data_IF_331607107022
#
_entry.id   IF_331607107022
#
_cell.length_a   1.000
_cell.length_b   1.000
_cell.length_c   1.000
_cell.angle_alpha   90.00
_cell.angle_beta   90.00
_cell.angle_gamma   90.00
#
_symmetry.space_group_name_H-M   'P 1'
#
loop_
_entity.id
_entity.type
_entity.pdbx_description
1 polymer ?
#
# COMPACT_ATOMS: atom_id res chain seq x y z
N UNK A 1 -2.32 -42.81 -65.89
CA UNK A 1 -0.83 -42.82 -65.69
C UNK A 1 -0.09 -41.04 -65.74
N UNK A 2 0.06 -40.58 -64.57
CA UNK A 2 0.69 -39.29 -64.56
C UNK A 2 2.01 -39.57 -62.77
N UNK A 3 2.72 -39.97 -62.86
CA UNK A 3 3.80 -40.34 -61.27
C UNK A 3 4.35 -38.75 -60.94
N UNK A 4 3.10 -38.62 -58.98
CA UNK A 4 3.80 -37.94 -58.59
C UNK A 4 4.90 -38.45 -58.18
N UNK A 5 6.05 -37.70 -58.51
CA UNK A 5 7.62 -38.14 -57.89
C UNK A 5 7.13 -38.28 -56.46
N UNK A 6 8.02 -38.61 -55.74
CA UNK A 6 8.71 -39.10 -54.39
C UNK A 6 9.65 -38.19 -54.19
N UNK A 7 9.81 -37.19 -55.41
CA UNK A 7 11.26 -35.88 -55.25
C UNK A 7 10.29 -34.44 -54.77
N UNK A 8 8.91 -34.59 -54.89
CA UNK A 8 8.78 -33.11 -54.15
C UNK A 8 8.18 -33.04 -52.75
N UNK A 9 8.51 -34.34 -52.20
CA UNK A 9 7.98 -34.37 -50.75
C UNK A 9 9.32 -34.42 -50.17
N UNK A 10 10.50 -35.13 -50.33
CA UNK A 10 12.02 -34.74 -50.15
C UNK A 10 12.73 -33.18 -49.93
N UNK A 11 11.98 -32.59 -51.35
CA UNK A 11 12.28 -31.26 -51.06
C UNK A 11 11.80 -30.38 -49.98
N UNK A 12 10.35 -30.44 -49.69
CA UNK A 12 9.91 -29.92 -48.64
C UNK A 12 10.29 -30.49 -47.19
N UNK A 13 10.61 -31.81 -46.75
CA UNK A 13 11.75 -32.32 -45.93
C UNK A 13 13.02 -31.94 -45.60
N UNK A 14 13.95 -31.61 -46.33
CA UNK A 14 15.04 -30.95 -46.67
C UNK A 14 15.07 -29.56 -46.46
N UNK A 15 14.20 -28.39 -46.98
CA UNK A 15 14.72 -27.29 -46.92
C UNK A 15 14.19 -26.74 -45.27
N UNK A 16 13.37 -27.51 -44.59
CA UNK A 16 13.86 -27.55 -43.12
C UNK A 16 14.55 -27.51 -41.98
N UNK A 17 15.37 -28.83 -42.22
CA UNK A 17 16.44 -28.89 -41.84
C UNK A 17 17.83 -28.09 -41.95
N UNK A 18 17.95 -27.77 -42.99
CA UNK A 18 19.07 -27.00 -43.13
C UNK A 18 19.11 -25.20 -43.08
N UNK A 19 17.85 -25.19 -42.41
CA UNK A 19 17.82 -23.38 -42.19
C UNK A 19 17.76 -23.32 -41.26
N UNK A 20 17.56 -24.58 -40.03
CA UNK A 20 17.69 -24.61 -38.71
C UNK A 20 19.03 -25.09 -38.46
N UNK A 21 19.72 -25.43 -39.20
CA UNK A 21 21.35 -25.96 -38.99
C UNK A 21 22.08 -24.35 -38.92
N UNK A 22 21.75 -23.45 -40.04
CA UNK A 22 21.99 -22.31 -39.92
C UNK A 22 22.35 -21.06 -39.03
N UNK A 23 20.86 -21.19 -37.99
CA UNK A 23 20.80 -20.74 -37.10
C UNK A 23 21.39 -21.38 -35.68
N UNK A 24 21.79 -22.97 -35.78
CA UNK A 24 22.34 -23.88 -34.48
C UNK A 24 23.36 -22.48 -33.71
N UNK A 25 24.39 -22.02 -34.47
CA UNK A 25 25.49 -21.09 -34.05
C UNK A 25 25.08 -19.59 -32.79
N UNK A 26 23.75 -19.24 -33.64
CA UNK A 26 23.24 -17.73 -33.06
C UNK A 26 22.73 -18.46 -31.59
N UNK A 27 22.16 -19.88 -31.49
CA UNK A 27 21.26 -19.91 -30.43
C UNK A 27 22.46 -20.56 -29.25
N UNK A 28 23.16 -21.21 -29.76
CA UNK A 28 24.87 -21.66 -28.96
C UNK A 28 25.75 -20.45 -28.42
N UNK A 29 26.30 -19.61 -29.25
CA UNK A 29 26.71 -18.50 -28.77
C UNK A 29 26.50 -17.36 -28.01
N UNK A 30 25.13 -17.37 -28.57
CA UNK A 30 24.69 -15.94 -28.25
C UNK A 30 23.38 -15.87 -27.66
N UNK A 31 22.21 -16.99 -27.59
CA UNK A 31 21.28 -17.06 -27.09
C UNK A 31 21.22 -17.75 -25.37
N UNK A 32 21.70 -18.76 -25.75
CA UNK A 32 22.33 -19.72 -24.50
C UNK A 32 23.28 -18.88 -23.43
N UNK A 33 24.28 -18.10 -24.14
CA UNK A 33 24.60 -17.16 -22.67
C UNK A 33 23.77 -16.35 -22.32
N UNK A 34 23.23 -15.50 -22.84
CA UNK A 34 22.25 -14.44 -22.65
C UNK A 34 21.17 -15.12 -21.56
N UNK A 35 20.74 -16.08 -22.09
CA UNK A 35 19.45 -16.42 -21.31
C UNK A 35 20.17 -17.42 -19.70
N UNK A 36 21.61 -17.48 -19.58
CA UNK A 36 21.77 -17.76 -18.13
C UNK A 36 22.70 -16.31 -17.47
N UNK A 37 23.07 -14.90 -18.30
CA UNK A 37 23.79 -14.22 -17.84
C UNK A 37 22.64 -13.01 -17.97
N UNK A 38 21.15 -13.19 -17.91
CA UNK A 38 20.31 -12.41 -17.90
C UNK A 38 19.88 -11.88 -16.49
N UNK A 39 19.58 -13.07 -15.65
CA UNK A 39 19.17 -13.76 -14.22
C UNK A 39 20.52 -13.01 -13.04
N UNK A 40 21.59 -13.31 -14.11
CA UNK A 40 22.38 -13.05 -12.96
C UNK A 40 22.88 -11.51 -13.15
N UNK A 41 22.54 -10.41 -14.25
CA UNK A 41 21.83 -9.23 -14.42
C UNK A 41 21.11 -8.69 -13.48
N UNK A 42 19.30 -9.27 -13.30
CA UNK A 42 18.61 -8.94 -13.05
C UNK A 42 19.20 -8.70 -11.25
N UNK A 43 19.64 -10.31 -11.07
CA UNK A 43 20.35 -10.48 -9.23
C UNK A 43 20.97 -8.88 -9.07
N UNK A 44 22.28 -8.77 -9.75
CA UNK A 44 23.15 -7.68 -9.44
C UNK A 44 22.70 -6.44 -9.61
N UNK A 45 21.71 -5.83 -10.28
CA UNK A 45 20.95 -4.64 -10.36
C UNK A 45 19.93 -4.62 -9.35
N UNK A 46 19.30 -5.92 -8.84
CA UNK A 46 17.75 -5.81 -7.96
C UNK A 46 18.49 -5.42 -6.39
N UNK A 47 19.83 -5.50 -6.08
CA UNK A 47 20.13 -5.18 -4.91
C UNK A 47 21.21 -3.48 -4.76
N UNK A 48 21.04 -3.20 -5.83
CA UNK A 48 21.79 -1.88 -5.77
C UNK A 48 21.08 -0.58 -5.15
N UNK A 49 20.05 -0.71 -5.60
CA UNK A 49 19.40 0.21 -4.59
C UNK A 49 19.47 0.44 -3.10
N UNK A 50 19.26 -1.23 -2.80
CA UNK A 50 19.50 -1.23 -0.78
C UNK A 50 20.76 -0.89 -0.73
N UNK A 51 21.93 -1.60 -1.76
CA UNK A 51 23.36 -1.07 -1.06
C UNK A 51 23.60 0.42 -1.09
N UNK A 52 22.86 1.11 -1.93
CA UNK A 52 22.78 2.81 -2.14
C UNK A 52 22.62 3.58 -1.32
N UNK A 53 21.14 2.96 -0.46
CA UNK A 53 20.59 3.62 0.84
C UNK A 53 22.05 2.67 2.18
N UNK A 54 21.97 1.75 2.43
CA UNK A 54 23.17 1.16 2.87
C UNK A 54 24.30 2.16 2.91
N UNK A 55 25.08 2.52 1.79
CA UNK A 55 26.33 3.10 2.04
C UNK A 55 25.87 4.49 2.28
N UNK A 56 24.82 5.48 1.75
CA UNK A 56 24.66 6.63 2.42
C UNK A 56 24.33 6.98 3.57
N UNK A 57 23.81 6.03 4.36
CA UNK A 57 23.45 6.50 5.52
C UNK A 57 24.03 5.67 6.82
N UNK A 58 24.44 4.42 6.36
CA UNK A 58 25.82 4.09 7.03
C UNK A 58 25.04 3.02 8.26
N UNK A 59 23.78 2.93 8.58
CA UNK A 59 23.12 2.77 10.21
C UNK A 59 23.52 0.87 9.51
N UNK A 60 23.74 0.33 10.69
CA UNK A 60 23.73 -1.06 10.70
C UNK A 60 24.94 -1.82 10.70
N UNK A 61 25.67 -0.63 9.66
CA UNK A 61 27.23 -1.42 9.26
C UNK A 61 28.05 -1.64 9.92
N UNK A 62 29.39 -2.10 10.21
CA UNK A 62 30.38 -2.14 10.60
C UNK A 62 31.04 -1.09 11.38
N UNK A 63 30.58 0.29 10.84
CA UNK A 63 31.67 1.24 11.17
C UNK A 63 30.23 1.97 11.83
N UNK A 64 28.98 1.40 12.08
CA UNK A 64 28.56 2.43 12.63
C UNK A 64 27.08 1.30 12.82
N UNK A 65 27.11 0.44 13.75
CA UNK A 65 26.49 -0.72 14.22
C UNK A 65 25.14 -0.35 15.17
N UNK A 66 24.86 0.88 15.19
CA UNK A 66 23.46 1.54 15.93
C UNK A 66 22.66 1.86 14.60
N UNK A 67 21.40 2.04 15.30
CA UNK A 67 20.26 2.61 14.33
C UNK A 67 19.87 4.05 14.99
N UNK A 68 20.61 4.04 15.99
CA UNK A 68 20.18 5.48 16.58
C UNK A 68 20.20 6.78 15.95
N UNK A 69 19.66 8.01 15.97
CA UNK A 69 19.64 8.73 15.46
C UNK A 69 18.99 9.16 14.01
N UNK A 70 18.67 8.09 13.74
CA UNK A 70 18.07 7.96 12.21
C UNK A 70 16.46 9.32 12.30
N UNK A 71 16.91 10.41 11.04
CA UNK A 71 15.83 11.31 11.37
C UNK A 71 14.84 10.95 10.70
N UNK A 72 13.93 11.69 11.11
CA UNK A 72 12.38 11.42 10.46
C UNK A 72 12.69 11.78 8.71
N UNK A 73 13.68 12.95 8.12
CA UNK A 73 13.69 13.10 6.78
C UNK A 73 14.63 11.54 6.24
N UNK A 74 15.34 11.12 6.90
CA UNK A 74 16.13 9.78 6.47
C UNK A 74 14.65 8.42 6.16
N UNK A 75 14.02 8.35 7.55
CA UNK A 75 13.35 7.59 7.29
C UNK A 75 12.17 7.70 6.11
N UNK A 76 12.19 8.77 6.14
CA UNK A 76 11.14 9.24 4.96
C UNK A 76 11.58 8.83 3.59
N UNK A 77 13.16 9.29 3.21
CA UNK A 77 13.40 8.83 2.14
C UNK A 77 13.97 6.87 1.92
N UNK A 78 14.15 6.58 3.01
CA UNK A 78 14.38 5.02 2.92
C UNK A 78 12.55 4.53 2.35
N UNK A 79 12.01 5.13 3.24
CA UNK A 79 10.20 4.89 2.77
C UNK A 79 10.02 4.74 1.40
N UNK A 80 10.92 5.70 0.96
CA UNK A 80 10.05 6.07 -0.27
C UNK A 80 10.71 5.49 -1.43
N UNK A 81 11.53 5.32 -1.20
CA UNK A 81 12.50 4.16 -2.19
C UNK A 81 11.73 2.90 -1.72
N UNK A 82 11.70 2.24 -0.53
CA UNK A 82 10.85 1.31 -0.46
C UNK A 82 9.09 1.11 -0.93
N UNK A 83 8.12 2.09 -0.90
CA UNK A 83 6.88 2.68 -1.32
C UNK A 83 6.82 2.66 -2.91
N UNK A 84 7.80 3.28 -3.36
CA UNK A 84 7.72 3.68 -4.82
C UNK A 84 8.18 3.12 -6.10
N UNK A 85 9.56 2.73 -5.11
CA UNK A 85 10.16 1.59 -6.43
C UNK A 85 10.67 0.05 -6.03
N UNK A 86 10.81 -0.16 -4.83
CA UNK A 86 11.57 -1.50 -4.60
C UNK A 86 10.01 -2.43 -4.23
N UNK A 87 8.96 -2.21 -3.75
CA UNK A 87 7.76 -2.73 -3.82
C UNK A 87 6.59 -2.04 -3.22
N UNK A 88 6.15 -1.18 -4.32
CA UNK A 88 5.53 -0.36 -4.39
C UNK A 88 3.77 -1.11 -4.58
N UNK A 89 3.62 -2.33 -4.89
CA UNK A 89 2.32 -2.98 -4.94
C UNK A 89 1.86 -3.67 -3.69
N UNK A 90 2.97 -4.52 -3.24
CA UNK A 90 2.89 -4.84 -1.67
C UNK A 90 2.96 -4.14 -0.41
N UNK A 91 3.83 -2.89 -0.44
CA UNK A 91 3.58 -2.00 0.02
C UNK A 91 2.12 -1.01 0.27
N UNK A 92 1.80 -0.96 -0.88
CA UNK A 92 0.07 -0.40 -0.46
C UNK A 92 -0.73 -1.22 -0.38
N UNK A 93 -0.68 -2.96 -0.55
CA UNK A 93 -1.68 -3.77 -0.39
C UNK A 93 -1.46 -4.33 1.02
N UNK A 94 0.02 -3.90 1.54
CA UNK A 94 -0.33 -3.57 3.37
C UNK A 94 -0.76 -2.55 3.81
N UNK A 95 -0.94 -1.79 3.27
CA UNK A 95 -1.72 -0.55 3.70
C UNK A 95 -3.09 -0.25 3.76
N UNK A 96 -3.38 -1.33 2.64
CA UNK A 96 -5.32 -1.51 2.61
C UNK A 96 -5.44 -2.17 2.91
N UNK A 97 -4.96 -3.65 3.61
CA UNK A 97 -5.20 -4.39 4.29
C UNK A 97 -4.91 -3.87 5.94
N UNK A 98 -4.12 -3.30 6.43
CA UNK A 98 -3.96 -2.63 7.80
C UNK A 98 -5.28 -1.82 7.58
N UNK A 99 -6.13 -0.91 7.11
CA UNK A 99 -7.58 -0.45 6.87
C UNK A 99 -8.23 -1.77 6.78
N UNK A 100 -8.64 -2.32 6.14
CA UNK A 100 -9.38 -3.71 6.52
C UNK A 100 -9.51 -4.58 7.69
N UNK A 101 -8.20 -4.36 8.24
CA UNK A 101 -7.85 -5.65 9.46
C UNK A 101 -8.58 -4.82 11.00
N UNK A 102 -8.59 -3.55 10.71
CA UNK A 102 -8.90 -2.32 11.87
C UNK A 102 -10.76 -2.74 12.21
N UNK A 103 -11.57 -3.30 10.68
CA UNK A 103 -13.09 -3.68 10.51
C UNK A 103 -12.97 -4.85 11.73
N UNK A 104 -12.00 -5.96 12.16
CA UNK A 104 -11.52 -6.78 13.00
C UNK A 104 -12.33 -6.60 14.34
N UNK A 105 -12.31 -4.75 14.79
CA UNK A 105 -11.91 -4.24 15.94
C UNK A 105 -13.97 -4.28 15.99
N UNK A 106 -14.52 -4.64 17.23
CA UNK A 106 -15.74 -3.85 17.36
C UNK A 106 -15.75 -2.14 17.57
N UNK A 107 -15.26 -1.42 18.56
CA UNK A 107 -15.33 -0.83 18.86
C UNK A 107 -15.12 0.20 17.55
N UNK A 108 -14.11 0.00 16.45
CA UNK A 108 -14.00 0.59 15.71
C UNK A 108 -15.05 0.11 14.40
N UNK A 109 -15.12 -0.73 14.31
CA UNK A 109 -16.47 -1.15 13.02
C UNK A 109 -17.74 -0.93 13.67
N UNK A 110 -18.15 -0.47 14.71
CA UNK A 110 -19.79 -0.30 15.37
C UNK A 110 -19.60 1.36 15.41
N UNK A 111 -18.02 2.79 14.86
CA UNK A 111 -18.57 3.48 14.73
C UNK A 111 -18.47 3.61 12.68
N UNK A 112 -17.84 2.98 12.29
CA UNK A 112 -17.98 3.10 10.63
C UNK A 112 -19.35 2.65 10.38
N UNK A 113 -19.68 1.87 11.19
CA UNK A 113 -21.37 1.36 10.59
C UNK A 113 -22.25 2.53 10.92
N UNK A 114 -22.20 3.19 12.47
CA UNK A 114 -22.97 4.08 12.52
C UNK A 114 -22.53 5.42 11.56
N UNK A 115 -21.50 5.82 11.13
CA UNK A 115 -21.11 6.99 10.29
C UNK A 115 -21.53 6.76 8.67
N UNK A 116 -22.11 5.45 8.39
CA UNK A 116 -22.38 5.41 7.60
C UNK A 116 -21.24 5.09 6.46
N UNK A 117 -20.19 5.50 6.61
CA UNK A 117 -18.94 6.25 5.20
C UNK A 117 -18.31 4.60 5.35
N UNK A 118 -18.23 3.72 6.14
CA UNK A 118 -18.34 1.82 5.39
C UNK A 118 -19.36 1.11 5.58
N UNK A 119 -20.18 1.40 5.31
CA UNK A 119 -21.00 0.28 5.61
C UNK A 119 -22.79 0.72 4.37
N UNK A 120 -22.38 1.75 3.91
CA UNK A 120 -23.56 2.09 3.02
C UNK A 120 -22.78 1.85 1.75
N UNK A 121 -23.06 1.22 0.80
CA UNK A 121 -22.67 1.34 -0.81
C UNK A 121 -22.19 2.50 -1.54
N UNK A 122 -23.32 3.25 -1.36
CA UNK A 122 -22.98 4.42 -2.06
C UNK A 122 -21.69 5.46 -1.28
N UNK A 123 -21.45 5.14 -0.41
CA UNK A 123 -20.30 6.25 0.54
C UNK A 123 -19.04 4.96 0.54
N UNK A 124 -18.87 4.18 0.82
CA UNK A 124 -16.87 3.59 1.08
C UNK A 124 -16.51 3.98 -0.80
N UNK A 125 -16.58 4.18 -1.81
CA UNK A 125 -15.61 4.43 -2.66
C UNK A 125 -15.21 5.57 -2.21
N UNK A 126 -16.06 6.51 -1.67
CA UNK A 126 -15.60 8.00 -1.70
C UNK A 126 -14.90 7.95 -0.19
N UNK A 127 -15.23 7.34 0.76
CA UNK A 127 -14.22 6.97 2.18
C UNK A 127 -13.25 6.30 1.77
N UNK A 128 -12.97 5.37 1.26
CA UNK A 128 -11.99 4.49 0.52
C UNK A 128 -11.16 5.68 -0.09
N UNK A 129 -11.36 6.10 -1.36
CA UNK A 129 -10.15 7.16 -1.68
C UNK A 129 -10.42 8.38 -0.68
N UNK A 130 -10.97 8.67 -0.10
CA UNK A 130 -10.57 10.12 0.98
C UNK A 130 -9.28 9.93 2.44
N UNK A 131 -9.43 8.37 2.60
CA UNK A 131 -8.38 7.63 3.33
C UNK A 131 -7.03 7.67 2.60
N UNK A 132 -7.14 7.33 1.23
CA UNK A 132 -5.83 6.97 0.16
C UNK A 132 -5.42 8.39 0.37
N UNK A 133 -5.83 9.47 -0.06
CA UNK A 133 -5.94 10.55 -0.07
C UNK A 133 -5.07 11.73 0.75
N UNK A 134 -5.57 11.20 2.09
CA UNK A 134 -4.75 11.69 3.23
C UNK A 134 -3.62 11.13 4.11
N UNK A 135 -3.63 9.52 4.27
CA UNK A 135 -2.20 8.91 3.98
C UNK A 135 -1.36 8.82 2.84
N UNK A 136 -1.72 9.16 1.49
CA UNK A 136 -0.72 9.67 0.54
C UNK A 136 -0.06 11.23 0.53
N UNK A 137 -0.53 11.60 1.26
CA UNK A 137 -0.09 13.35 1.39
C UNK A 137 0.89 13.07 3.03
N UNK A 138 0.24 12.33 3.92
CA UNK A 138 1.57 11.46 4.77
C UNK A 138 2.84 11.27 4.64
N UNK A 139 2.47 10.03 3.73
CA UNK A 139 3.99 9.20 3.17
C UNK A 139 4.24 9.87 2.17
N UNK A 140 3.57 10.66 0.94
CA UNK A 140 4.34 11.31 -0.40
C UNK A 140 4.49 12.63 -0.12
N UNK A 141 4.39 13.39 0.74
CA UNK A 141 4.97 14.74 1.45
C UNK A 141 6.42 14.68 2.19
N UNK A 142 7.12 15.37 1.91
CA UNK A 142 8.17 15.54 2.91
C UNK A 142 7.56 15.98 4.57
N UNK A 143 8.40 15.21 5.29
CA UNK A 143 7.92 15.51 6.45
C UNK A 143 7.13 16.84 7.23
N UNK A 144 8.15 18.05 6.68
CA UNK A 144 7.95 19.48 7.49
C UNK A 144 7.45 20.41 6.22
N UNK A 145 6.76 19.45 5.09
CA UNK A 145 6.13 20.46 3.87
C UNK A 145 4.35 20.77 4.01
N UNK A 146 4.20 21.63 4.05
CA UNK A 146 2.63 21.98 4.07
C UNK A 146 1.69 21.11 3.30
N UNK A 147 2.21 20.65 2.03
CA UNK A 147 1.73 18.44 2.55
C UNK A 147 1.24 17.93 3.15
N UNK A 148 2.33 17.50 3.76
CA UNK A 148 1.89 16.35 5.01
C UNK A 148 1.74 17.02 6.30
N UNK A 149 1.42 18.05 6.46
CA UNK A 149 1.20 19.07 7.80
C UNK A 149 -0.57 18.91 7.60
N UNK A 150 -0.59 19.63 5.84
CA UNK A 150 -2.55 19.62 5.85
C UNK A 150 -3.27 18.42 5.56
N UNK A 151 -2.26 17.46 5.63
CA UNK A 151 -2.88 15.67 5.70
C UNK A 151 -3.01 15.73 7.16
N UNK A 152 -2.15 15.59 7.81
CA UNK A 152 -2.03 15.61 9.74
C UNK A 152 -3.49 16.79 9.77
N UNK A 153 -3.54 17.59 9.61
CA UNK A 153 -4.59 19.14 10.21
C UNK A 153 -6.13 18.28 10.21
N UNK A 154 -6.05 17.78 8.89
CA UNK A 154 -7.00 17.51 7.93
C UNK A 154 -7.43 16.13 9.05
N UNK A 155 -6.81 15.27 8.96
CA UNK A 155 -6.96 13.79 9.83
C UNK A 155 -7.52 13.95 11.12
N UNK A 156 -6.61 14.59 11.86
CA UNK A 156 -6.84 14.99 13.49
C UNK A 156 -8.07 15.74 13.63
N UNK A 157 -8.32 17.04 12.83
CA UNK A 157 -10.08 17.77 13.07
C UNK A 157 -10.71 16.61 12.61
N UNK A 158 -10.45 15.82 11.26
CA UNK A 158 -11.89 14.51 11.29
C UNK A 158 -11.92 13.68 12.46
N UNK A 159 -10.62 12.82 13.42
CA UNK A 159 -10.49 11.37 14.17
C UNK A 159 -11.24 13.17 15.75
N UNK A 160 -10.68 13.84 15.94
CA UNK A 160 -10.84 14.77 17.21
C UNK A 160 -12.39 15.25 17.09
N UNK A 161 -12.99 15.26 16.18
CA UNK A 161 -14.68 15.31 16.39
C UNK A 161 -15.18 14.30 17.18
N UNK A 162 -14.73 13.04 16.55
CA UNK A 162 -15.35 11.66 17.57
C UNK A 162 -14.46 11.19 18.97
N UNK A 163 -13.01 11.42 18.77
CA UNK A 163 -12.23 11.79 20.21
C UNK A 163 -13.13 12.35 21.34
N UNK A 164 -13.17 13.54 21.09
CA UNK A 164 -14.10 14.63 22.05
C UNK A 164 -15.27 13.81 22.29
N UNK A 165 -15.88 13.17 21.75
CA UNK A 165 -17.03 12.60 21.94
C UNK A 165 -17.24 10.92 22.87
N UNK A 166 -15.88 10.82 23.03
CA UNK A 166 -15.19 9.48 23.22
C UNK A 166 -15.83 8.35 22.35
N UNK A 167 -15.66 8.40 21.40
CA UNK A 167 -16.33 7.10 20.31
C UNK A 167 -14.71 7.05 19.44
N UNK A 168 -13.84 7.40 19.39
CA UNK A 168 -12.52 6.87 19.32
C UNK A 168 -11.48 6.50 20.66
N UNK A 169 -11.23 5.42 20.74
CA UNK A 169 -9.82 5.50 21.93
C UNK A 169 -8.49 5.89 21.16
N UNK A 170 -7.69 6.01 22.83
CA UNK A 170 -6.78 5.74 22.37
C UNK A 170 -6.13 4.68 22.00
N UNK A 171 -6.72 3.37 22.81
CA UNK A 171 -6.11 2.22 22.40
C UNK A 171 -6.62 2.07 20.59
N UNK A 172 -7.84 2.19 20.46
CA UNK A 172 -8.09 2.21 19.27
C UNK A 172 -7.15 3.25 17.92
N UNK A 173 -6.43 3.87 18.27
CA UNK A 173 -6.14 5.15 17.56
C UNK A 173 -4.15 4.35 17.56
N UNK A 174 -3.89 3.79 18.51
CA UNK A 174 -2.34 3.27 19.03
C UNK A 174 -2.76 2.05 17.78
N UNK A 175 -3.44 0.94 18.19
CA UNK A 175 -3.82 -0.10 17.56
C UNK A 175 -4.00 0.31 15.65
N UNK A 176 -4.86 1.43 15.27
CA UNK A 176 -4.68 1.52 13.66
C UNK A 176 -3.25 2.39 13.51
N UNK A 177 -2.18 2.78 14.34
CA UNK A 177 -1.05 3.25 13.79
C UNK A 177 0.09 2.10 13.31
N UNK A 178 -0.57 1.32 14.79
CA UNK A 178 0.44 -0.53 14.62
C UNK A 178 0.38 -0.74 12.99
N UNK A 179 -0.85 -0.85 12.71
CA UNK A 179 -1.33 -1.71 11.54
C UNK A 179 -0.73 -0.89 10.42
N UNK A 180 -0.20 0.14 10.03
CA UNK A 180 -0.03 0.86 9.08
C UNK A 180 1.55 1.14 9.28
N UNK A 181 2.31 0.19 10.61
CA UNK A 181 3.49 0.05 10.73
C UNK A 181 4.01 -0.96 10.28
N UNK A 182 2.94 -2.08 10.43
CA UNK A 182 3.53 -3.39 10.60
C UNK A 182 2.82 -4.45 9.68
N UNK A 183 1.86 -3.98 8.94
CA UNK A 183 1.32 -4.59 7.64
C UNK A 183 1.53 -4.64 6.57
N UNK A 184 2.50 -3.42 6.24
CA UNK A 184 3.46 -3.34 4.36
C UNK A 184 4.36 -4.16 5.38
N UNK A 185 5.27 -4.50 6.39
CA UNK A 185 6.55 -5.31 6.34
C UNK A 185 5.84 -6.70 6.68
N UNK A 186 5.05 -6.85 7.13
CA UNK A 186 4.63 -8.31 7.14
C UNK A 186 4.20 -8.99 5.79
N UNK A 187 3.07 -8.38 4.78
CA UNK A 187 2.88 -8.22 3.67
C UNK A 187 3.69 -8.77 2.66
N UNK A 188 5.00 -7.94 2.69
CA UNK A 188 6.60 -7.68 1.79
C UNK A 188 7.38 -8.64 2.30
N UNK A 189 7.26 -9.02 3.32
CA UNK A 189 8.62 -10.56 4.11
C UNK A 189 7.72 -11.26 4.19
N UNK A 190 6.82 -11.71 3.24
CA UNK A 190 5.74 -12.99 3.02
C UNK A 190 5.60 -13.15 1.47
N UNK A 191 5.57 -12.53 0.83
CA UNK A 191 5.24 -11.96 -0.41
C UNK A 191 6.28 -11.07 -1.68
N UNK A 192 7.06 -10.71 -0.90
CA UNK A 192 8.22 -10.03 -2.19
C UNK A 192 9.30 -10.83 -2.05
N UNK A 193 9.88 -10.50 -3.05
CA UNK A 193 11.36 -11.59 -3.30
C UNK A 193 12.48 -11.26 -2.40
N UNK A 194 12.25 -10.45 -1.40
CA UNK A 194 13.77 -10.57 -0.83
C UNK A 194 12.52 -9.41 0.96
N UNK A 195 13.03 -10.08 1.64
CA UNK A 195 12.24 -9.17 3.06
C UNK A 195 12.77 -8.35 3.29
N UNK A 196 12.00 -7.20 4.16
CA UNK A 196 12.93 -5.90 4.79
C UNK A 196 14.17 -5.99 5.47
N UNK A 197 15.09 -5.30 5.55
CA UNK A 197 16.26 -5.47 6.56
C UNK A 197 15.80 -4.33 7.33
N UNK A 198 16.71 -4.51 8.26
CA UNK A 198 16.75 -3.85 9.85
C UNK A 198 16.53 -2.24 9.43
N UNK A 199 17.85 -1.50 8.46
CA UNK A 199 17.43 -0.55 7.95
C UNK A 199 16.31 0.21 7.64
N UNK A 200 15.50 -0.91 6.67
CA UNK A 200 14.32 -0.21 6.12
C UNK A 200 12.90 -0.71 7.55
N UNK A 201 13.24 -1.24 8.52
CA UNK A 201 12.04 -1.45 9.70
C UNK A 201 12.81 -0.65 10.22
N UNK A 202 13.70 0.12 10.76
CA UNK A 202 14.13 1.24 11.39
C UNK A 202 13.46 2.32 10.85
N UNK A 203 13.16 2.78 9.46
CA UNK A 203 13.00 3.39 9.02
C UNK A 203 11.05 3.75 9.48
N UNK A 204 10.70 3.02 9.23
CA UNK A 204 9.02 2.29 9.12
C UNK A 204 8.71 2.86 11.20
N UNK A 205 9.88 2.31 12.05
CA UNK A 205 9.45 2.78 13.42
C UNK A 205 9.92 4.08 13.28
N UNK A 206 10.53 4.98 13.16
CA UNK A 206 11.28 6.46 13.32
C UNK A 206 9.57 7.17 12.39
N UNK A 207 9.64 6.81 11.31
CA UNK A 207 8.36 7.55 11.11
C UNK A 207 6.95 7.40 11.35
N UNK A 208 6.51 6.18 11.63
CA UNK A 208 5.33 6.31 12.29
C UNK A 208 5.66 6.55 13.60
N UNK A 209 6.28 6.34 14.58
CA UNK A 209 6.22 7.30 15.71
C UNK A 209 6.48 8.60 15.80
N UNK A 210 7.05 9.07 14.52
CA UNK A 210 6.85 10.55 14.60
C UNK A 210 5.69 11.11 14.24
N UNK A 211 4.77 10.23 12.90
CA UNK A 211 3.18 9.65 12.91
C UNK A 211 2.20 9.92 14.32
N UNK A 212 2.06 8.77 14.87
CA UNK A 212 1.53 9.38 16.28
C UNK A 212 1.89 10.54 17.18
N UNK A 213 3.38 10.76 17.68
CA UNK A 213 3.04 12.16 17.84
C UNK A 213 2.47 13.35 17.28
N UNK A 214 2.64 13.15 15.73
CA UNK A 214 1.44 14.34 15.00
C UNK A 214 0.19 14.46 15.12
N UNK A 215 -0.18 13.04 15.29
CA UNK A 215 -1.42 12.27 15.69
C UNK A 215 -2.02 12.83 17.58
N UNK A 216 -1.17 13.24 17.95
CA UNK A 216 -1.30 13.15 19.24
C UNK A 216 -1.83 12.17 20.08
N UNK A 217 -1.29 10.79 19.21
CA UNK A 217 -1.61 9.19 20.50
C UNK A 217 -0.63 9.31 21.50
N UNK A 218 -0.91 8.37 22.36
CA UNK A 218 -0.92 8.22 23.70
C UNK A 218 -0.07 7.01 23.78
N UNK A 219 1.53 6.82 23.77
CA UNK A 219 1.97 5.73 23.85
C UNK A 219 2.48 4.58 25.04
N UNK A 220 1.99 5.62 26.07
CA UNK A 220 1.69 4.83 27.23
C UNK A 220 1.54 3.36 27.90
N UNK A 221 0.81 2.47 27.07
CA UNK A 221 0.70 0.97 26.68
C UNK A 221 1.99 0.42 26.56
N UNK A 222 2.83 0.89 26.02
CA UNK A 222 4.36 0.51 25.26
C UNK A 222 5.24 0.31 26.64
N UNK A 223 6.01 -0.83 26.76
CA UNK A 223 7.08 -0.84 28.20
C UNK A 223 8.07 0.27 27.98
N UNK A 224 8.51 0.81 26.72
CA UNK A 224 9.92 1.53 27.36
C UNK A 224 8.89 3.32 27.44
N UNK A 225 7.73 3.79 27.37
CA UNK A 225 7.19 5.24 26.93
C UNK A 225 8.37 5.63 27.86
N UNK A 226 7.75 5.43 29.37
CA UNK A 226 9.03 6.42 30.53
C UNK A 226 10.43 6.18 30.31
N UNK A 227 10.66 5.24 29.68
CA UNK A 227 12.39 4.98 29.74
C UNK A 227 13.08 5.57 28.38
N UNK A 228 11.92 6.07 27.45
CA UNK A 228 12.48 5.97 25.86
C UNK A 228 13.11 4.71 25.53
N UNK A 229 12.59 4.80 24.14
CA UNK A 229 13.07 4.14 22.56
C UNK A 229 14.75 4.14 22.80
N UNK A 230 15.37 3.27 22.09
CA UNK A 230 16.54 3.82 21.54
C UNK A 230 16.04 4.33 20.31
N UNK A 231 15.90 3.25 19.54
CA UNK A 231 16.00 3.59 17.81
C UNK A 231 14.07 3.14 17.15
N UNK A 232 13.98 3.03 16.21
CA UNK A 232 12.72 2.98 15.49
C UNK A 232 12.81 1.41 15.53
N UNK A 233 13.99 0.57 15.05
CA UNK A 233 13.49 -0.98 15.82
C UNK A 233 13.20 -1.50 17.18
N UNK A 234 13.54 -0.31 18.29
CA UNK A 234 12.46 -0.92 19.57
C UNK A 234 11.54 -0.86 19.85
N UNK A 235 11.33 0.31 18.98
CA UNK A 235 9.96 0.68 19.12
C UNK A 235 9.19 0.13 18.16
N UNK A 236 9.65 -0.21 16.63
CA UNK A 236 8.71 -1.03 15.89
C UNK A 236 8.36 -2.46 16.77
N UNK A 237 9.14 -3.08 17.32
CA UNK A 237 8.67 -4.34 18.02
C UNK A 237 7.88 -4.34 19.02
N UNK A 238 7.79 -3.37 20.20
CA UNK A 238 7.17 -2.75 21.24
C UNK A 238 5.80 -2.74 20.70
N UNK A 239 5.40 -2.07 19.76
CA UNK A 239 4.21 -1.19 19.25
C UNK A 239 3.80 -2.92 18.50
N UNK A 240 4.47 -3.64 17.61
CA UNK A 240 3.97 -4.67 17.09
C UNK A 240 3.56 -5.92 17.91
N UNK A 241 4.31 -6.01 19.16
CA UNK A 241 3.88 -7.20 20.20
C UNK A 241 2.38 -6.26 21.19
N UNK A 242 2.46 -5.39 21.22
CA UNK A 242 1.42 -4.96 21.71
C UNK A 242 -0.09 -4.90 21.36
N UNK A 243 0.34 -4.81 19.77
CA UNK A 243 -0.50 -4.77 18.69
C UNK A 243 -1.37 -6.30 18.83
N UNK A 244 -0.09 -7.20 18.40
CA UNK A 244 -0.60 -9.15 18.82
C UNK A 244 -1.40 -9.26 19.58
N UNK A 245 -0.90 -8.46 21.27
CA UNK A 245 -1.94 -8.94 22.04
C UNK A 245 -3.30 -7.79 22.06
N UNK A 246 -3.06 -7.08 21.71
CA UNK A 246 -4.31 -6.18 21.97
C UNK A 246 -5.54 -6.81 20.77
N UNK A 247 -5.15 -7.09 19.25
CA UNK A 247 -5.68 -8.09 18.54
C UNK A 247 -6.44 -9.63 19.06
N UNK A 248 -5.68 -10.32 20.52
CA UNK A 248 -5.73 -11.42 20.98
C UNK A 248 -7.22 -10.97 22.06
N UNK A 249 -7.08 -10.01 22.40
CA UNK A 249 -8.33 -9.52 23.33
C UNK A 249 -9.54 -9.04 22.78
N UNK A 250 -9.56 -8.01 21.72
CA UNK A 250 -10.41 -7.21 21.11
C UNK A 250 -10.78 -7.97 19.91
N UNK A 251 -10.18 -8.63 19.01
CA UNK A 251 -10.50 -9.09 17.63
C UNK A 251 -11.72 -10.21 17.86
N UNK A 252 -12.41 -10.03 17.82
CA UNK A 252 -13.58 -11.03 18.35
C UNK A 252 -15.23 -10.95 16.97
N UNK A 253 -15.21 -11.76 16.93
CA UNK A 253 -16.50 -11.77 16.22
C UNK A 253 -18.12 -11.15 16.43
N UNK A 254 -17.90 -10.65 15.35
CA UNK A 254 -19.31 -9.27 15.82
C UNK A 254 -20.10 -8.68 13.85
N UNK A 255 -21.61 -8.59 14.27
CA UNK A 255 -22.00 -8.16 13.52
C UNK A 255 -21.73 -7.05 12.64
N UNK A 256 -20.80 -5.74 13.38
CA UNK A 256 -20.89 -4.23 12.84
C UNK A 256 -19.34 -4.84 11.96
N UNK A 257 -18.56 -6.07 12.54
CA UNK A 257 -17.30 -5.93 11.59
C UNK A 257 -17.56 -6.90 10.17
N UNK A 258 -18.69 -7.81 9.98
CA UNK A 258 -18.98 -8.29 9.22
C UNK A 258 -20.06 -7.04 8.23
N UNK A 259 -20.69 -6.30 8.71
CA UNK A 259 -21.22 -5.26 7.90
C UNK A 259 -20.16 -4.54 7.44
N UNK A 260 -19.37 -4.06 8.06
CA UNK A 260 -18.00 -3.07 7.18
C UNK A 260 -17.33 -4.02 6.37
N UNK A 261 -16.86 -5.05 6.49
CA UNK A 261 -16.02 -5.69 5.91
C UNK A 261 -16.64 -6.33 4.68
N UNK A 262 -18.09 -6.65 4.21
CA UNK A 262 -18.71 -7.01 2.81
C UNK A 262 -18.95 -5.93 2.02
N UNK A 263 -18.88 -4.54 2.70
CA UNK A 263 -18.92 -3.57 1.75
C UNK A 263 -17.77 -3.10 0.85
N UNK A 264 -16.95 -3.28 1.72
CA UNK A 264 -15.17 -3.17 1.35
C UNK A 264 -15.27 -4.08 0.26
N UNK A 265 -15.63 -5.95 0.60
CA UNK A 265 -15.15 -6.62 -0.34
C UNK A 265 -15.86 -5.86 -1.56
N UNK A 266 -17.30 -6.02 -1.63
CA UNK A 266 -17.99 -5.68 -2.84
C UNK A 266 -17.32 -4.12 -3.48
N UNK A 267 -16.42 -3.54 -2.82
CA UNK A 267 -15.83 -2.04 -3.48
C UNK A 267 -14.76 -2.97 -4.08
N UNK A 268 -13.71 -3.93 -3.86
CA UNK A 268 -12.62 -4.29 -4.30
C UNK A 268 -12.86 -5.17 -5.29
N UNK A 269 -14.30 -5.44 -5.58
CA UNK A 269 -14.88 -6.57 -6.80
C UNK A 269 -15.46 -5.61 -7.54
N UNK A 270 -16.21 -4.00 -7.38
CA UNK A 270 -16.42 -3.38 -8.10
C UNK A 270 -15.83 -3.04 -9.56
N UNK A 271 -14.51 -3.63 -9.74
CA UNK A 271 -13.82 -3.22 -10.97
C UNK A 271 -13.60 -5.01 -11.66
N UNK A 272 -14.41 -5.13 -11.34
CA UNK A 272 -14.68 -7.02 -11.94
C UNK A 272 -16.29 -6.85 -12.32
N UNK A 273 -16.23 -7.88 -13.39
CA UNK A 273 -17.47 -8.30 -14.04
C UNK A 273 -18.23 -9.05 -13.52
N UNK A 274 -19.58 -8.83 -13.42
CA UNK A 274 -20.54 -9.59 -12.70
C UNK A 274 -20.11 -11.23 -12.37
N UNK A 275 -20.00 -11.98 -13.10
CA UNK A 275 -19.72 -13.16 -13.69
C UNK A 275 -18.35 -13.42 -12.89
N UNK A 276 -17.43 -12.75 -12.26
CA UNK A 276 -16.37 -13.24 -11.51
C UNK A 276 -16.25 -13.15 -9.74
N UNK A 277 -17.26 -12.14 -9.63
CA UNK A 277 -17.52 -11.74 -8.10
C UNK A 277 -17.24 -12.86 -7.22
N UNK A 278 -17.89 -13.94 -7.36
CA UNK A 278 -17.86 -15.09 -6.68
C UNK A 278 -17.39 -16.17 -6.43
N UNK A 279 -16.04 -15.93 -7.56
CA UNK A 279 -14.48 -16.54 -7.30
C UNK A 279 -13.66 -15.70 -6.60
N UNK A 280 -13.69 -14.80 -6.89
CA UNK A 280 -12.71 -13.18 -6.69
C UNK A 280 -13.17 -13.13 -4.77
N UNK A 281 -14.48 -13.51 -4.72
CA UNK A 281 -14.82 -13.19 -3.23
C UNK A 281 -14.17 -14.22 -2.49
N UNK A 282 -13.85 -15.45 -2.94
CA UNK A 282 -13.17 -16.37 -2.17
C UNK A 282 -11.57 -16.05 -2.39
N UNK A 283 -11.37 -15.60 -3.47
CA UNK A 283 -9.96 -15.33 -3.85
C UNK A 283 -9.53 -13.96 -2.13
N UNK A 284 -10.55 -12.97 -2.26
CA UNK A 284 -10.12 -11.63 -1.65
C UNK A 284 -10.04 -12.72 -0.03
N UNK A 285 -10.71 -13.28 0.25
CA UNK A 285 -10.83 -14.41 1.81
C UNK A 285 -9.42 -15.20 2.21
N UNK A 286 -8.83 -15.08 1.04
CA UNK A 286 -7.33 -15.95 0.90
C UNK A 286 -6.31 -15.83 1.36
N UNK A 287 -6.25 -14.78 1.41
CA UNK A 287 -5.07 -13.90 2.54
C UNK A 287 -5.43 -13.54 4.03
N UNK A 288 -6.66 -13.66 4.37
CA UNK A 288 -6.46 -13.54 5.87
C UNK A 288 -6.23 -14.02 6.58
N UNK A 289 -5.83 -14.21 7.46
CA UNK A 289 -5.84 -15.02 8.72
C UNK A 289 -7.01 -15.49 9.79
N UNK A 290 -6.48 -16.67 10.50
CA UNK A 290 -8.04 -16.87 10.91
C UNK A 290 -8.63 -16.12 12.19
N UNK A 291 -7.89 -15.59 12.29
CA UNK A 291 -8.55 -14.42 13.39
C UNK A 291 -9.04 -13.41 13.10
N UNK A 292 -8.75 -12.44 12.09
CA UNK A 292 -9.03 -11.55 11.42
C UNK A 292 -10.86 -11.95 10.66
N UNK A 293 -10.88 -13.11 9.58
CA UNK A 293 -11.88 -13.65 8.76
C UNK A 293 -12.72 -14.61 9.96
N UNK A 294 -12.27 -14.49 11.01
CA UNK A 294 -13.39 -15.14 12.26
C UNK A 294 -14.32 -14.00 13.12
N UNK A 295 -13.62 -12.58 12.62
CA UNK A 295 -13.78 -11.84 13.78
C UNK A 295 -15.11 -10.80 12.79
N UNK A 296 -14.78 -10.43 11.47
CA UNK A 296 -15.53 -10.38 10.37
C UNK A 296 -16.49 -11.50 9.87
N UNK A 297 -16.34 -12.82 10.65
CA UNK A 297 -17.39 -13.81 10.17
C UNK A 297 -17.41 -14.46 8.74
N UNK A 298 -16.54 -14.17 8.03
CA UNK A 298 -15.88 -14.84 6.69
C UNK A 298 -16.06 -16.25 6.37
N UNK A 299 -16.09 -16.97 5.72
CA UNK A 299 -16.10 -18.34 5.49
C UNK A 299 -14.46 -18.65 5.09
N UNK A 300 -14.43 -19.60 5.38
CA UNK A 300 -12.68 -20.53 5.06
C UNK A 300 -12.72 -20.33 3.56
N UNK A 301 -11.71 -19.65 2.94
CA UNK A 301 -11.27 -19.72 1.65
C UNK A 301 -10.48 -21.20 1.36
N UNK A 302 -11.67 -22.04 0.58
CA UNK A 302 -11.12 -23.35 -0.20
C UNK A 302 -9.79 -23.60 0.00
N UNK A 303 -9.06 -24.61 0.73
CA UNK A 303 -7.55 -24.88 0.47
C UNK A 303 -6.99 -24.89 -0.78
N UNK A 304 -7.66 -25.05 -2.23
CA UNK A 304 -7.22 -24.73 -3.35
C UNK A 304 -7.18 -23.51 -3.86
N UNK A 305 -8.36 -22.66 -3.23
CA UNK A 305 -7.97 -20.76 -3.33
C UNK A 305 -6.50 -20.57 -2.73
N UNK A 306 -6.11 -20.83 -1.25
CA UNK A 306 -5.21 -20.47 -0.91
C UNK A 306 -3.91 -21.27 -1.26
N UNK A 307 -4.22 -22.44 -1.66
CA UNK A 307 -2.90 -22.84 -2.37
C UNK A 307 -2.64 -22.18 -3.76
N UNK A 308 -3.40 -21.54 -4.56
CA UNK A 308 -2.90 -21.09 -6.07
C UNK A 308 -2.87 -19.92 -5.65
N UNK A 309 -3.36 -18.91 -4.68
CA UNK A 309 -2.53 -17.94 -4.26
C UNK A 309 -1.68 -17.45 -3.67
N UNK A 310 -1.05 -18.56 -2.89
CA UNK A 310 0.58 -18.54 -2.56
C UNK A 310 1.50 -19.24 -4.05
N UNK A 311 0.64 -20.59 -4.87
CA UNK A 311 1.07 -20.36 -5.64
C UNK A 311 1.86 -19.42 -7.05
N UNK A 312 0.17 -18.81 -6.68
CA UNK A 312 1.10 -17.26 -7.60
C UNK A 312 1.84 -16.44 -7.31
N UNK A 313 1.63 -15.86 -5.77
CA UNK A 313 2.58 -15.18 -5.24
C UNK A 313 4.07 -15.97 -5.44
N UNK A 314 4.60 -17.14 -4.86
CA UNK A 314 5.99 -17.30 -4.83
C UNK A 314 6.24 -17.44 -6.73
N UNK A 315 5.24 -18.09 -7.71
CA UNK A 315 5.33 -17.62 -9.04
C UNK A 315 6.39 -15.88 -9.16
N UNK A 316 5.54 -15.17 -8.60
CA UNK A 316 5.40 -13.63 -8.55
C UNK A 316 7.27 -13.25 -8.13
N UNK A 317 7.04 -13.68 -7.26
CA UNK A 317 8.24 -13.74 -5.91
C UNK A 317 9.84 -14.32 -7.00
N UNK A 318 9.85 -15.32 -7.47
CA UNK A 318 10.35 -16.00 -8.36
C UNK A 318 10.91 -15.29 -9.49
N UNK A 319 9.98 -14.74 -10.14
CA UNK A 319 9.97 -13.93 -11.55
C UNK A 319 10.69 -12.32 -10.88
N UNK A 320 10.09 -11.97 -10.12
CA UNK A 320 10.69 -10.86 -9.80
C UNK A 320 12.11 -10.86 -9.24
N UNK A 321 12.28 -11.64 -8.29
CA UNK A 321 13.98 -12.13 -8.25
C UNK A 321 14.83 -11.87 -9.36
N UNK A 322 14.15 -13.07 -10.53
CA UNK A 322 15.31 -13.40 -11.19
C UNK A 322 15.20 -12.97 -12.65
N UNK A 323 13.94 -12.60 -12.87
CA UNK A 323 13.35 -12.08 -14.52
C UNK A 323 13.22 -10.78 -14.75
N UNK A 324 12.82 -9.98 -13.47
CA UNK A 324 12.24 -9.05 -13.94
C UNK A 324 13.17 -7.91 -13.46
N UNK A 325 14.29 -6.70 -14.15
CA UNK A 325 14.72 -5.53 -14.17
C UNK A 325 14.11 -4.82 -13.15
N UNK A 326 15.41 -4.10 -12.42
CA UNK A 326 14.31 -3.03 -10.80
C UNK A 326 13.71 -1.96 -11.45
N UNK A 327 12.87 -1.61 -11.08
CA UNK A 327 12.20 -0.40 -11.65
C UNK A 327 13.25 0.66 -11.85
N UNK A 328 13.15 1.59 -12.54
CA UNK A 328 13.97 2.75 -12.67
C UNK A 328 13.34 4.07 -12.29
N UNK A 329 13.80 5.22 -12.07
CA UNK A 329 13.56 6.34 -10.70
C UNK A 329 12.47 7.00 -11.89
N UNK A 330 12.16 7.05 -12.85
CA UNK A 330 10.98 7.58 -13.84
C UNK A 330 9.74 6.37 -13.80
N UNK A 331 9.73 5.23 -13.38
CA UNK A 331 8.61 4.51 -12.96
C UNK A 331 8.38 4.37 -11.98
N UNK A 332 8.67 5.27 -10.81
CA UNK A 332 8.48 5.44 -10.04
C UNK A 332 7.08 5.70 -9.75
N UNK A 333 6.37 4.85 -8.58
CA UNK A 333 4.73 4.39 -8.44
C UNK A 333 4.50 6.13 -8.07
N UNK A 334 3.74 6.97 -8.49
CA UNK A 334 2.63 7.63 -8.29
C UNK A 334 0.95 7.60 -7.77
N UNK A 335 0.46 8.14 -7.19
CA UNK A 335 -0.98 7.60 -6.67
C UNK A 335 -1.76 8.92 -7.21
N UNK A 336 -1.03 9.99 -6.82
CA UNK A 336 -1.73 11.30 -7.13
C UNK A 336 -1.15 12.66 -7.83
N UNK A 337 -1.57 13.35 -8.54
CA UNK A 337 -0.93 14.67 -8.94
C UNK A 337 0.12 15.19 -7.86
N UNK A 338 1.29 15.43 -8.49
CA UNK A 338 2.38 16.19 -8.04
C UNK A 338 2.44 17.81 -7.27
N UNK A 339 1.76 18.20 -8.20
CA UNK A 339 0.97 19.33 -8.18
C UNK A 339 -0.73 19.51 -8.28
N UNK A 340 -1.02 20.40 -7.42
CA UNK A 340 -2.55 21.06 -7.89
C UNK A 340 -2.63 21.37 -9.29
N UNK A 341 -3.97 21.38 -9.92
CA UNK A 341 -3.98 22.30 -10.82
C UNK A 341 -4.30 24.10 -10.40
N UNK A 342 -4.86 24.78 -11.93
CA UNK A 342 -5.27 25.85 -11.65
C UNK A 342 -6.41 26.34 -10.46
N UNK A 343 -7.03 25.38 -9.88
CA UNK A 343 -8.38 25.22 -9.18
C UNK A 343 -8.15 24.97 -7.56
N UNK A 344 -6.38 24.68 -7.53
CA UNK A 344 -5.87 23.73 -6.39
C UNK A 344 -6.27 22.77 -6.37
N UNK A 345 -6.56 22.04 -7.05
CA UNK A 345 -7.70 20.59 -6.75
C UNK A 345 -6.32 19.09 -7.42
N UNK A 346 -6.08 18.41 -6.48
CA UNK A 346 -5.35 17.39 -7.00
C UNK A 346 -6.23 15.89 -7.42
N UNK A 347 -5.55 15.08 -8.09
CA UNK A 347 -6.13 14.08 -8.51
C UNK A 347 -5.37 12.85 -8.60
N UNK A 348 -6.61 11.21 -7.99
CA UNK A 348 -5.43 10.03 -8.43
C UNK A 348 -5.53 9.95 -10.06
N UNK A 349 -3.72 9.27 -10.05
CA UNK A 349 -3.24 9.25 -11.32
C UNK A 349 -3.04 8.01 -11.44
N UNK A 350 -3.15 6.70 -10.88
CA UNK A 350 -3.22 4.93 -10.59
C UNK A 350 -4.76 4.88 -9.26
N UNK A 351 -5.14 4.03 -9.56
CA UNK A 351 -6.23 3.31 -8.91
C UNK A 351 -6.58 1.76 -9.30
N UNK A 352 -7.24 1.16 -7.83
CA UNK A 352 -7.34 -0.34 -7.98
C UNK A 352 -8.77 -0.87 -7.32
N UNK A 353 -9.93 0.68 -7.51
CA UNK A 353 -11.03 0.84 -7.15
C UNK A 353 -11.97 1.44 -7.83
N UNK A 354 -13.28 2.04 -7.32
CA UNK A 354 -13.66 3.17 -8.01
C UNK A 354 -12.83 3.77 -8.36
N UNK A 355 -13.54 4.75 -9.65
CA UNK A 355 -12.21 5.82 -9.76
C UNK A 355 -12.49 7.34 -9.37
N UNK A 356 -12.63 7.39 -8.35
CA UNK A 356 -12.99 8.39 -7.27
C UNK A 356 -11.41 9.56 -7.67
N UNK A 357 -12.33 10.87 -7.35
CA UNK A 357 -11.07 11.69 -7.83
C UNK A 357 -9.76 11.71 -9.10
N UNK A 358 -10.49 10.38 -10.12
CA UNK A 358 -10.07 10.63 -11.30
C UNK A 358 -10.26 11.29 -12.19
N UNK A 359 -9.45 12.33 -13.06
CA UNK A 359 -9.67 13.27 -14.31
C UNK A 359 -10.52 12.19 -15.50
N UNK A 360 -11.92 12.81 -16.04
CA UNK A 360 -12.33 11.98 -17.39
C UNK A 360 -11.65 12.37 -18.32
N UNK A 361 -9.90 12.11 -18.47
CA UNK A 361 -9.40 12.36 -19.97
C UNK A 361 -10.25 11.98 -21.07
N UNK A 362 -9.67 12.04 -21.75
CA UNK A 362 -10.33 11.64 -23.42
C UNK A 362 -9.72 9.74 -23.49
N UNK A 363 -8.53 9.74 -23.08
CA UNK A 363 -7.87 8.39 -22.48
C UNK A 363 -8.81 7.70 -21.20
N UNK A 364 -8.84 8.26 -20.06
CA UNK A 364 -9.15 8.03 -19.27
C UNK A 364 -11.00 7.47 -19.48
N UNK A 365 -11.71 7.97 -20.25
CA UNK A 365 -13.04 8.13 -19.92
C UNK A 365 -13.07 6.98 -21.64
N UNK A 366 -12.72 7.47 -22.65
CA UNK A 366 -12.71 7.15 -23.62
C UNK A 366 -11.69 5.99 -24.72
N UNK A 367 -10.69 5.88 -23.98
CA UNK A 367 -9.39 4.77 -24.08
C UNK A 367 -10.39 3.14 -24.07
N UNK A 368 -9.56 2.52 -25.23
CA UNK A 368 -9.59 1.05 -24.82
C UNK A 368 -9.93 0.09 -23.79
N UNK A 369 -9.42 0.46 -22.86
CA UNK A 369 -9.97 -0.31 -21.32
C UNK A 369 -11.13 0.39 -21.19
N UNK A 370 -11.24 1.77 -20.80
CA UNK A 370 -12.60 2.45 -20.46
C UNK A 370 -13.69 2.05 -21.73
N UNK A 371 -13.71 1.41 -22.76
CA UNK A 371 -14.70 1.36 -23.78
C UNK A 371 -14.66 -0.48 -22.99
N UNK A 372 -13.77 -1.29 -22.70
CA UNK A 372 -14.21 -2.58 -22.02
C UNK A 372 -14.73 -2.38 -21.00
N UNK A 373 -14.63 -1.75 -20.20
CA UNK A 373 -15.40 -1.25 -18.61
C UNK A 373 -16.56 -0.69 -18.98
N UNK A 374 -17.16 0.08 -20.02
CA UNK A 374 -18.28 0.40 -20.28
C UNK A 374 -19.51 -0.78 -20.74
N UNK A 375 -18.77 -1.45 -21.84
CA UNK A 375 -19.21 -2.89 -21.95
C UNK A 375 -19.58 -3.89 -20.82
N UNK A 376 -18.88 -4.09 -19.79
CA UNK A 376 -19.01 -4.54 -18.79
C UNK A 376 -19.48 -4.58 -17.41
N UNK A 377 -19.92 -2.92 -17.67
CA UNK A 377 -20.62 -2.15 -16.57
C UNK A 377 -19.98 -1.94 -15.39
N UNK A 378 -18.62 -1.82 -15.53
CA UNK A 378 -17.47 -1.12 -14.62
C UNK A 378 -17.43 0.44 -14.80
N UNK A 379 -17.42 0.90 -13.31
CA UNK A 379 -18.07 2.11 -13.11
C UNK A 379 -16.23 2.88 -14.59
N UNK A 380 -16.44 4.41 -14.33
CA UNK A 380 -15.29 4.53 -15.20
C UNK A 380 -15.70 6.38 -14.51
N UNK A 381 -14.01 7.38 -14.94
CA UNK A 381 -14.25 8.33 -14.35
C UNK A 381 -15.11 9.20 -15.20
N UNK A 382 -15.49 9.93 -14.14
CA UNK A 382 -17.09 10.89 -14.57
C UNK A 382 -18.04 10.47 -14.91
N UNK A 383 -18.24 9.18 -14.02
CA UNK A 383 -19.99 8.40 -14.12
C UNK A 383 -20.68 8.83 -12.71
N UNK A 384 -21.37 8.92 -12.14
CA UNK A 384 -21.90 9.55 -10.87
C UNK A 384 -20.94 9.18 -10.19
N UNK A 385 -21.09 9.48 -8.44
CA UNK A 385 -20.35 9.29 -7.85
C UNK A 385 -18.86 9.10 -7.85
N UNK A 386 -18.11 9.64 -9.00
CA UNK A 386 -16.54 9.48 -9.51
C UNK A 386 -16.00 10.43 -8.96
N UNK A 387 -16.71 11.92 -8.51
CA UNK A 387 -16.04 13.05 -8.57
C UNK A 387 -14.94 13.68 -9.43
N UNK A 388 -15.14 13.63 -10.56
CA UNK A 388 -14.40 14.09 -11.44
C UNK A 388 -13.14 15.33 -11.35
N UNK A 389 -13.89 16.19 -10.70
CA UNK A 389 -13.36 17.98 -9.92
C UNK A 389 -12.34 17.59 -9.21
N UNK A 390 -11.77 16.35 -8.75
CA UNK A 390 -10.96 15.98 -7.65
C UNK A 390 -10.89 16.74 -6.61
N UNK A 391 -10.14 16.54 -5.80
CA UNK A 391 -9.80 17.08 -3.92
C UNK A 391 -9.26 18.11 -3.75
N UNK A 392 -9.93 18.87 -2.68
CA UNK A 392 -8.74 19.60 -1.90
C UNK A 392 -8.61 18.86 -0.60
N UNK A 393 -7.18 19.18 0.01
CA UNK A 393 -6.73 18.31 1.56
C UNK A 393 -7.76 18.83 2.28
N UNK A 394 -8.06 20.32 2.41
CA UNK A 394 -9.14 20.77 3.48
C UNK A 394 -10.69 20.12 3.37
N UNK A 395 -10.55 19.53 2.16
CA UNK A 395 -12.27 19.66 1.90
C UNK A 395 -12.83 17.71 1.35
N UNK A 396 -11.05 16.96 1.96
CA UNK A 396 -11.53 15.56 2.14
C UNK A 396 -12.28 15.02 3.29
N UNK A 397 -12.34 14.07 3.37
CA UNK A 397 -13.83 13.25 4.22
C UNK A 397 -15.60 13.23 3.62
N UNK A 398 -16.06 12.68 5.12
CA UNK A 398 -17.27 12.88 4.53
C UNK A 398 -18.23 14.04 4.58
N UNK A 399 -19.14 14.32 3.81
CA UNK A 399 -19.99 15.58 3.23
C UNK A 399 -20.25 16.32 4.03
N UNK A 400 -20.46 15.91 5.45
CA UNK A 400 -21.05 16.55 6.60
C UNK A 400 -19.43 17.56 7.62
N UNK A 401 -18.65 17.26 6.95
CA UNK A 401 -17.13 18.05 7.62
C UNK A 401 -16.69 18.65 6.31
N UNK A 402 -17.24 18.91 4.81
CA UNK A 402 -16.89 19.53 3.98
C UNK A 402 -16.92 21.29 4.42
N UNK A 403 -15.90 22.22 3.94
CA UNK A 403 -15.87 23.31 4.32
C UNK A 403 -15.95 23.80 5.99
N UNK A 404 -15.98 22.99 6.81
CA UNK A 404 -15.58 23.06 8.41
C UNK A 404 -14.49 22.75 8.60
N UNK A 405 -13.62 22.94 9.91
CA UNK A 405 -12.69 22.75 10.73
C UNK A 405 -11.99 23.87 10.43
N UNK A 406 -11.85 24.65 9.77
CA UNK A 406 -10.67 25.47 9.37
C UNK A 406 -9.67 25.92 10.59
N UNK A 407 -10.59 26.68 11.86
CA UNK A 407 -10.03 27.32 13.04
C UNK A 407 -8.70 26.16 13.06
N UNK A 408 -9.86 24.82 13.83
CA UNK A 408 -8.77 23.89 14.51
C UNK A 408 -7.60 23.32 13.60
N UNK A 409 -8.11 23.15 12.22
CA UNK A 409 -6.85 22.51 11.39
C UNK A 409 -5.47 23.26 11.72
N UNK A 410 -6.13 24.97 11.39
CA UNK A 410 -4.98 26.12 11.75
C UNK A 410 -4.10 25.91 12.68
N UNK A 411 -4.91 25.88 13.76
CA UNK A 411 -3.88 25.36 15.05
C UNK A 411 -3.15 24.29 14.97
N UNK A 412 -3.33 23.30 14.61
CA UNK A 412 -2.92 21.72 14.29
C UNK A 412 -1.68 21.75 13.56
N UNK A 413 -1.73 23.02 12.36
CA UNK A 413 -0.64 23.37 11.60
C UNK A 413 0.44 24.22 12.66
N UNK A 414 0.35 25.18 12.88
CA UNK A 414 1.03 25.91 13.91
C UNK A 414 1.57 25.14 14.78
N UNK A 415 0.91 24.02 15.03
CA UNK A 415 1.54 23.16 16.31
C UNK A 415 2.76 22.45 15.75
N UNK A 416 2.10 21.83 14.27
CA UNK A 416 2.89 20.75 13.61
C UNK A 416 4.03 21.46 13.05
N UNK A 417 3.67 22.40 12.75
CA UNK A 417 5.02 23.36 12.46
C UNK A 417 6.17 23.47 13.58
N UNK A 418 5.65 23.61 14.40
CA UNK A 418 6.82 23.88 15.39
C UNK A 418 7.13 22.49 16.05
N UNK A 419 6.43 21.56 16.48
CA UNK A 419 6.88 20.09 16.69
C UNK A 419 7.73 19.35 16.11
N UNK A 420 7.21 19.04 13.97
CA UNK A 420 7.89 18.28 13.45
C UNK A 420 9.16 19.49 12.54
N UNK A 421 10.18 18.64 13.74
CA UNK A 421 11.95 19.42 12.96
C UNK A 421 12.30 18.63 11.53
N UNK A 422 11.97 17.53 11.46
CA UNK A 422 12.10 16.38 10.70
C UNK A 422 13.20 15.69 11.24
N UNK A 423 13.57 15.88 12.85
CA UNK A 423 15.24 15.31 13.38
C UNK A 423 14.47 14.07 13.56
N UNK A 424 15.71 13.00 14.93
CA UNK A 424 15.36 11.86 15.48
C UNK A 424 14.24 11.92 16.01
N UNK A 425 13.07 11.39 16.62
CA UNK A 425 12.02 11.53 17.65
C UNK A 425 12.69 10.68 18.56
N UNK A 426 13.62 9.55 18.93
CA UNK A 426 13.80 9.04 19.99
C UNK A 426 14.99 10.15 20.34
N UNK A 427 15.77 10.81 19.42
CA UNK A 427 16.95 11.85 20.61
C UNK A 427 16.18 12.69 21.88
N UNK A 428 16.78 11.94 22.87
CA UNK A 428 16.78 12.26 24.04
C UNK A 428 17.09 13.80 24.32
N UNK A 429 15.80 15.26 24.52
CA UNK A 429 15.98 16.64 24.58
C UNK A 429 17.02 16.36 25.57
N UNK A 430 18.47 16.60 25.62
CA UNK A 430 19.01 16.92 26.94
C UNK A 430 18.71 18.04 27.43
N UNK A 431 17.72 18.54 28.57
CA UNK A 431 17.42 19.66 28.63
C UNK A 431 18.52 20.84 29.15
#
# INVERSE_FOLDING_TARGET
MSTFSNESFSKLASISTHRLSGFSWVWSYYLLPAIVAYPFLCSALRFRRLKALQAKYKYGTPEYPSYEGMTVKEAHDILKSVSDLEFPSLFEKGLQFALFRTYGIPTISELLVKTTQLSAEKNVPKRYADTGVLLGDMYGGEPESDRCIEGYARLNYLHGHYIKQGKISNDDMLYTLSLFLNQPVEWINKYEWRQLTDLEICAMGVFHKAMGDGMEISFEKLPSYSTGWKDGLHFYRELDTWAKQYEKACMVPHQKNYDTAVQTRQLLLSMYPPFMKDVLSKVVSAPLDDRLREAIMFEEAPASYRSFFNGFMELRRFFLRYLALPKPTFMAKQIMTKEPDAKGRRYYVAWDTAPVYVKPTLWNRWGPGAIVHLLLGIPRPGDPGTYPEGFEINSTGPSVFVGKGSKEMAMTRERLKKERTGGCPFAVRRA
#
